data_IF_579001731960
#
_entry.id   IF_579001731960
#
_cell.length_a   1.000
_cell.length_b   1.000
_cell.length_c   1.000
_cell.angle_alpha   90.00
_cell.angle_beta   90.00
_cell.angle_gamma   90.00
#
_symmetry.space_group_name_H-M   'P 1'
#
loop_
_entity.id
_entity.type
_entity.pdbx_description
1 polymer ?
#
# COMPACT_ATOMS: atom_id res chain seq x y z
N UNK A 1 -33.70 -23.43 -37.67
CA UNK A 1 -32.92 -25.04 -38.02
C UNK A 1 -31.84 -24.65 -38.70
N UNK A 2 -30.74 -23.41 -37.77
CA UNK A 2 -29.65 -23.18 -38.42
C UNK A 2 -28.91 -24.22 -39.16
N UNK A 3 -29.34 -24.92 -40.12
CA UNK A 3 -28.08 -25.89 -40.72
C UNK A 3 -26.76 -25.23 -41.14
N UNK A 4 -25.93 -25.39 -39.79
CA UNK A 4 -24.49 -24.63 -39.99
C UNK A 4 -23.92 -25.32 -40.99
N UNK A 5 -23.60 -24.70 -42.23
CA UNK A 5 -22.81 -25.38 -43.13
C UNK A 5 -21.57 -25.95 -42.64
N UNK A 6 -21.34 -27.20 -42.00
CA UNK A 6 -20.10 -27.56 -41.69
C UNK A 6 -18.96 -26.96 -43.14
N UNK A 7 -18.44 -25.93 -42.59
CA UNK A 7 -17.03 -25.51 -43.40
C UNK A 7 -15.68 -26.90 -43.85
N UNK A 8 -15.90 -27.60 -44.38
CA UNK A 8 -14.72 -28.50 -45.10
C UNK A 8 -13.55 -27.84 -44.08
N UNK A 9 -13.08 -28.05 -43.74
CA UNK A 9 -11.60 -28.04 -43.15
C UNK A 9 -10.27 -28.93 -44.09
N UNK A 10 -8.94 -27.39 -44.03
CA UNK A 10 -8.27 -28.03 -45.38
C UNK A 10 -7.54 -29.56 -45.29
N UNK A 11 -7.66 -29.82 -44.40
CA UNK A 11 -7.35 -31.39 -43.78
C UNK A 11 -8.14 -32.57 -44.45
N UNK A 12 -9.44 -31.96 -44.26
CA UNK A 12 -10.90 -32.74 -44.71
C UNK A 12 -10.85 -33.08 -46.30
N UNK A 13 -10.49 -31.66 -46.73
CA UNK A 13 -10.45 -31.74 -48.31
C UNK A 13 -9.51 -32.55 -48.91
N UNK A 14 -7.97 -32.90 -48.35
CA UNK A 14 -7.40 -33.34 -48.58
C UNK A 14 -7.31 -34.69 -48.29
N UNK A 15 -7.98 -35.34 -47.42
CA UNK A 15 -8.17 -37.14 -47.42
C UNK A 15 -9.80 -37.13 -47.99
N UNK A 16 -10.49 -36.10 -48.28
CA UNK A 16 -11.51 -36.68 -49.27
C UNK A 16 -11.38 -37.94 -50.55
N UNK A 17 -12.09 -38.66 -49.97
CA UNK A 17 -11.77 -39.94 -51.39
C UNK A 17 -13.70 -39.52 -51.70
N UNK A 18 -13.29 -40.15 -53.17
CA UNK A 18 -14.89 -40.31 -54.32
C UNK A 18 -14.59 -41.86 -54.60
N UNK A 19 -15.92 -42.28 -54.75
CA UNK A 19 -16.54 -43.61 -55.17
C UNK A 19 -16.36 -43.74 -56.95
N UNK A 20 -15.47 -45.03 -56.90
CA UNK A 20 -15.34 -45.14 -58.81
C UNK A 20 -16.28 -45.05 -58.68
N UNK A 21 -16.17 -44.81 -60.74
CA UNK A 21 -17.66 -44.78 -61.82
C UNK A 21 -16.78 -45.67 -63.24
N UNK A 22 -17.89 -46.29 -63.21
CA UNK A 22 -16.91 -46.79 -65.23
C UNK A 22 -17.05 -45.40 -66.00
N UNK A 23 -17.76 -44.27 -65.58
CA UNK A 23 -17.10 -43.05 -66.31
C UNK A 23 -17.04 -42.08 -65.51
N UNK A 24 -16.39 -41.52 -65.33
CA UNK A 24 -16.01 -40.60 -64.51
C UNK A 24 -14.96 -39.48 -64.96
N UNK A 25 -14.85 -38.79 -63.54
CA UNK A 25 -13.26 -38.23 -63.64
C UNK A 25 -12.37 -38.23 -63.31
N UNK A 26 -11.27 -38.29 -63.83
CA UNK A 26 -9.67 -38.66 -63.92
C UNK A 26 -9.41 -38.18 -62.21
N UNK A 27 -8.82 -39.49 -61.40
CA UNK A 27 -8.51 -39.31 -60.31
C UNK A 27 -7.31 -38.87 -59.65
N UNK A 28 -6.73 -38.08 -60.55
CA UNK A 28 -5.04 -38.05 -60.41
C UNK A 28 -5.38 -35.90 -61.14
N UNK A 29 -6.40 -35.87 -61.39
CA UNK A 29 -6.67 -34.48 -61.92
C UNK A 29 -7.45 -33.96 -60.66
N UNK A 30 -8.99 -34.81 -59.85
CA UNK A 30 -9.13 -34.43 -58.84
C UNK A 30 -8.63 -34.32 -57.53
N UNK A 31 -7.59 -35.18 -57.51
CA UNK A 31 -6.61 -35.19 -56.34
C UNK A 31 -5.90 -33.78 -55.98
N UNK A 32 -5.42 -33.69 -57.54
CA UNK A 32 -4.45 -32.43 -57.78
C UNK A 32 -5.83 -30.90 -57.56
N UNK A 33 -7.05 -30.88 -57.81
CA UNK A 33 -7.67 -30.33 -57.67
C UNK A 33 -8.39 -29.72 -56.45
N UNK A 34 -8.05 -30.85 -55.34
CA UNK A 34 -8.62 -31.06 -53.92
C UNK A 34 -7.20 -29.86 -53.05
N UNK A 35 -6.24 -30.70 -53.21
CA UNK A 35 -5.03 -30.12 -52.87
C UNK A 35 -4.78 -28.52 -52.89
N UNK A 36 -5.10 -27.80 -54.14
CA UNK A 36 -5.53 -26.27 -54.49
C UNK A 36 -6.53 -25.86 -54.03
N UNK A 37 -7.60 -26.18 -53.98
CA UNK A 37 -8.57 -26.11 -52.95
C UNK A 37 -8.63 -26.03 -51.33
N UNK A 38 -7.76 -27.24 -50.91
CA UNK A 38 -7.36 -27.20 -49.25
C UNK A 38 -6.30 -26.17 -49.17
N UNK A 39 -5.23 -25.91 -49.90
CA UNK A 39 -4.63 -25.02 -50.20
C UNK A 39 -4.88 -23.69 -49.86
N UNK A 40 -6.10 -23.20 -50.74
CA UNK A 40 -6.62 -21.95 -51.08
C UNK A 40 -7.34 -21.72 -49.63
N UNK A 41 -8.35 -22.70 -48.82
CA UNK A 41 -9.06 -22.59 -47.84
C UNK A 41 -8.28 -22.42 -46.39
N UNK A 42 -7.38 -23.29 -46.47
CA UNK A 42 -6.30 -22.76 -45.17
C UNK A 42 -5.95 -21.30 -45.43
N UNK A 43 -5.13 -20.68 -46.80
CA UNK A 43 -5.18 -19.23 -46.86
C UNK A 43 -6.06 -18.24 -46.55
N UNK A 44 -7.20 -18.48 -46.98
CA UNK A 44 -8.55 -17.60 -46.66
C UNK A 44 -8.68 -18.05 -44.93
N UNK A 45 -8.48 -18.86 -44.70
CA UNK A 45 -8.75 -19.00 -43.23
C UNK A 45 -7.59 -18.47 -42.31
N UNK A 46 -6.56 -17.92 -43.12
CA UNK A 46 -5.40 -17.62 -42.10
C UNK A 46 -5.96 -15.57 -41.93
N UNK A 47 -6.48 -15.75 -43.30
CA UNK A 47 -6.67 -13.73 -43.86
C UNK A 47 -8.16 -13.69 -42.94
N UNK A 48 -8.53 -14.78 -42.75
CA UNK A 48 -9.70 -14.29 -41.86
C UNK A 48 -9.17 -13.97 -40.48
N UNK A 49 -8.60 -15.21 -39.58
CA UNK A 49 -7.55 -14.80 -38.70
C UNK A 49 -7.22 -13.29 -38.36
N UNK A 50 -6.33 -13.44 -39.26
CA UNK A 50 -5.56 -11.73 -39.29
C UNK A 50 -6.34 -10.78 -39.16
N UNK A 51 -7.28 -10.80 -40.22
CA UNK A 51 -8.04 -9.76 -40.30
C UNK A 51 -9.14 -9.32 -38.72
N UNK A 52 -9.36 -10.92 -38.48
CA UNK A 52 -10.06 -10.15 -36.90
C UNK A 52 -9.23 -10.02 -36.10
N UNK A 53 -7.70 -10.15 -35.87
CA UNK A 53 -7.15 -10.07 -34.72
C UNK A 53 -6.84 -7.99 -35.08
N UNK A 54 -6.68 -7.52 -36.48
CA UNK A 54 -6.83 -5.88 -36.39
C UNK A 54 -8.25 -5.57 -36.46
N UNK A 55 -9.40 -6.42 -36.02
CA UNK A 55 -10.82 -5.75 -35.99
C UNK A 55 -10.84 -4.92 -34.54
N UNK A 56 -11.32 -3.87 -35.11
CA UNK A 56 -11.38 -2.83 -33.65
C UNK A 56 -11.92 -3.15 -32.19
N UNK A 57 -13.07 -4.18 -32.35
CA UNK A 57 -12.96 -5.48 -30.89
C UNK A 57 -12.43 -6.04 -30.34
N UNK A 58 -11.58 -6.80 -31.45
CA UNK A 58 -10.36 -7.50 -30.70
C UNK A 58 -9.42 -6.81 -29.99
N UNK A 59 -8.92 -5.85 -30.27
CA UNK A 59 -8.01 -4.71 -29.75
C UNK A 59 -9.03 -4.47 -28.50
N UNK A 60 -10.25 -3.75 -28.31
CA UNK A 60 -10.38 -3.25 -27.71
C UNK A 60 -10.80 -4.14 -26.42
N UNK A 61 -11.19 -5.98 -26.76
CA UNK A 61 -11.00 -6.55 -25.69
C UNK A 61 -9.57 -6.95 -24.91
N UNK A 62 -8.65 -6.48 -25.53
CA UNK A 62 -7.62 -7.03 -25.66
C UNK A 62 -7.03 -5.72 -24.36
N UNK A 63 -7.37 -4.60 -24.56
CA UNK A 63 -7.18 -3.49 -24.05
C UNK A 63 -7.91 -3.45 -22.53
N UNK A 64 -9.38 -4.06 -22.53
CA UNK A 64 -10.49 -4.38 -20.87
C UNK A 64 -9.49 -5.57 -20.78
N UNK A 65 -8.74 -6.57 -21.12
CA UNK A 65 -8.83 -7.51 -20.47
C UNK A 65 -7.16 -7.42 -19.55
N UNK A 66 -6.34 -6.16 -20.17
CA UNK A 66 -5.32 -5.54 -19.97
C UNK A 66 -5.70 -4.98 -18.55
N UNK A 67 -6.51 -4.21 -18.99
CA UNK A 67 -7.37 -3.65 -17.62
C UNK A 67 -7.90 -3.72 -16.60
N UNK A 68 -8.53 -4.71 -16.60
CA UNK A 68 -8.83 -5.87 -15.77
C UNK A 68 -7.94 -6.64 -15.02
N UNK A 69 -6.72 -7.27 -15.43
CA UNK A 69 -6.07 -7.69 -14.90
C UNK A 69 -5.16 -6.10 -14.00
N UNK A 70 -5.00 -5.22 -14.25
CA UNK A 70 -4.24 -4.08 -13.64
C UNK A 70 -5.01 -3.60 -12.40
N UNK A 71 -6.02 -3.55 -12.99
CA UNK A 71 -7.11 -3.56 -11.75
C UNK A 71 -7.33 -4.87 -10.47
N UNK A 72 -7.28 -5.65 -11.16
CA UNK A 72 -7.13 -6.72 -9.97
C UNK A 72 -6.34 -6.94 -9.24
N UNK A 73 -4.87 -6.45 -9.75
CA UNK A 73 -3.66 -6.57 -8.81
C UNK A 73 -3.86 -5.65 -7.91
N UNK A 74 -4.43 -4.28 -8.42
CA UNK A 74 -4.55 -2.72 -7.70
C UNK A 74 -5.42 -3.48 -6.04
N UNK A 75 -6.59 -4.20 -6.61
CA UNK A 75 -7.15 -4.72 -5.40
C UNK A 75 -6.56 -5.59 -4.83
N UNK A 76 -5.70 -7.08 -5.12
CA UNK A 76 -5.42 -7.50 -4.33
C UNK A 76 -4.26 -6.79 -3.39
N UNK A 77 -2.96 -6.26 -4.00
CA UNK A 77 -2.43 -5.12 -2.81
C UNK A 77 -3.38 -3.93 -2.06
N UNK A 78 -4.04 -3.18 -2.39
CA UNK A 78 -4.76 -2.75 -1.19
C UNK A 78 -5.31 -3.48 -0.28
N UNK A 79 -5.90 -4.66 -0.68
CA UNK A 79 -6.86 -5.64 0.36
C UNK A 79 -5.08 -6.12 1.49
N UNK A 80 -4.31 -6.21 0.37
CA UNK A 80 -3.00 -6.86 1.81
C UNK A 80 -2.55 -5.98 2.48
N UNK A 81 -2.49 -4.61 1.61
CA UNK A 81 -2.17 -3.33 2.64
C UNK A 81 -2.47 -3.22 3.56
N UNK A 82 -4.20 -3.11 3.63
CA UNK A 82 -5.68 -2.77 4.60
C UNK A 82 -5.71 -4.15 5.66
N UNK A 83 -4.86 -5.40 5.35
CA UNK A 83 -4.76 -6.49 6.26
C UNK A 83 -3.69 -5.68 7.13
N UNK A 84 -2.41 -6.06 6.48
CA UNK A 84 -1.22 -5.54 7.23
C UNK A 84 -1.49 -4.34 8.39
N UNK A 85 -2.56 -3.54 7.57
CA UNK A 85 -2.84 -2.33 8.77
C UNK A 85 -4.08 -2.37 9.70
N UNK A 86 -4.50 -3.46 9.72
CA UNK A 86 -5.09 -3.52 10.42
C UNK A 86 -4.84 -4.45 11.48
N UNK A 87 -3.78 -5.22 11.17
CA UNK A 87 -2.70 -6.42 11.85
C UNK A 87 -2.06 -5.63 13.01
N UNK A 88 -1.02 -4.32 11.91
CA UNK A 88 -0.60 -3.54 12.94
C UNK A 88 -1.24 -2.55 13.59
N UNK A 89 -2.39 -2.25 13.52
CA UNK A 89 -3.79 -1.41 14.15
C UNK A 89 -3.58 -2.54 15.59
N UNK A 90 -4.25 -3.69 15.74
CA UNK A 90 -4.63 -4.64 16.73
C UNK A 90 -3.37 -4.00 17.53
N UNK A 91 -2.34 -4.39 17.21
CA UNK A 91 -0.86 -4.94 18.00
C UNK A 91 -0.74 -3.42 18.93
N UNK A 92 -1.02 -2.36 17.97
CA UNK A 92 -0.94 -1.47 18.74
C UNK A 92 -1.63 -0.96 20.23
N UNK A 93 -3.15 -1.41 19.63
CA UNK A 93 -4.06 -1.54 20.85
C UNK A 93 -3.83 -1.95 22.06
N UNK A 94 -3.07 -3.76 21.81
CA UNK A 94 -3.02 -4.42 23.13
C UNK A 94 -2.02 -3.56 23.38
N UNK A 95 -0.64 -3.56 22.96
CA UNK A 95 0.49 -1.98 23.78
C UNK A 95 0.14 -1.16 24.57
N UNK A 96 -0.73 -0.31 24.01
CA UNK A 96 -1.68 0.96 24.23
C UNK A 96 -2.50 0.45 25.75
N UNK A 97 -3.21 -0.92 25.71
CA UNK A 97 -3.87 -1.51 26.81
C UNK A 97 -2.48 -1.76 27.92
N UNK A 98 -1.85 -2.21 27.36
CA UNK A 98 -0.55 -2.99 28.51
C UNK A 98 -0.36 -2.30 29.32
N UNK A 99 -0.21 -1.33 28.53
CA UNK A 99 0.89 0.20 29.14
C UNK A 99 -0.17 1.16 30.24
N UNK A 100 -1.65 1.21 29.15
CA UNK A 100 -2.26 1.28 30.94
C UNK A 100 -2.63 0.91 31.92
N UNK A 101 -2.45 -0.52 32.08
CA UNK A 101 -2.39 -1.49 32.92
C UNK A 101 -1.58 -1.02 33.78
N UNK A 102 -0.05 -1.06 33.20
CA UNK A 102 1.36 -0.70 33.94
C UNK A 102 1.47 0.62 34.96
N UNK A 103 0.86 1.40 34.19
CA UNK A 103 0.77 2.92 34.63
C UNK A 103 -0.42 3.35 36.06
N UNK A 104 -1.80 2.37 35.57
CA UNK A 104 -2.50 2.39 36.98
C UNK A 104 -1.93 1.59 37.48
N UNK A 105 -1.28 0.31 37.84
CA UNK A 105 -0.87 -0.08 39.05
C UNK A 105 0.25 0.43 39.43
N UNK A 106 1.73 1.36 38.70
CA UNK A 106 2.45 2.17 39.46
C UNK A 106 1.63 3.62 40.31
N UNK A 107 0.65 3.90 39.94
CA UNK A 107 -0.22 5.13 40.53
C UNK A 107 -0.47 4.09 41.36
N UNK A 108 -0.70 3.20 41.84
CA UNK A 108 -1.22 2.67 42.70
C UNK A 108 -0.35 2.54 43.98
N UNK A 109 0.30 1.97 43.70
CA UNK A 109 1.73 1.65 44.03
C UNK A 109 2.17 3.08 44.73
N UNK A 110 2.47 4.07 44.07
CA UNK A 110 2.71 5.34 44.80
C UNK A 110 1.60 5.53 45.99
N UNK A 111 0.35 5.89 45.86
CA UNK A 111 -0.11 5.76 46.43
C UNK A 111 -0.49 5.18 48.12
N UNK A 112 -0.10 4.07 47.89
CA UNK A 112 0.29 3.19 48.62
C UNK A 112 1.37 3.53 49.74
N UNK A 113 2.56 3.66 48.96
CA UNK A 113 3.82 4.59 49.52
C UNK A 113 3.18 5.99 49.79
N UNK A 114 3.08 6.52 49.28
CA UNK A 114 2.56 8.14 50.15
C UNK A 114 2.00 7.79 51.07
N UNK A 115 1.10 6.86 51.33
CA UNK A 115 -0.35 6.60 52.40
C UNK A 115 0.75 6.09 53.90
N UNK A 116 1.63 5.02 53.39
CA UNK A 116 2.63 5.10 54.49
C UNK A 116 3.81 5.50 54.78
N UNK A 117 4.20 6.26 53.77
CA UNK A 117 4.94 7.43 54.31
C UNK A 117 4.50 8.61 55.14
N UNK A 118 3.29 8.87 55.03
CA UNK A 118 2.61 9.77 55.64
C UNK A 118 1.97 9.67 57.30
N UNK A 119 1.79 8.15 57.72
CA UNK A 119 1.35 7.46 58.87
C UNK A 119 3.03 7.52 59.28
N UNK A 120 3.92 7.64 58.66
CA UNK A 120 5.54 6.81 59.51
C UNK A 120 5.45 8.84 60.09
N UNK A 121 5.47 9.22 58.89
CA UNK A 121 5.62 11.15 59.53
C UNK A 121 5.02 11.62 60.46
N UNK A 122 3.75 11.11 60.70
CA UNK A 122 2.61 11.38 61.75
C UNK A 122 3.40 10.85 63.06
N UNK A 123 3.43 9.94 62.80
CA UNK A 123 4.27 8.85 64.14
C UNK A 123 5.40 9.27 64.96
N UNK A 124 6.07 9.59 63.59
CA UNK A 124 7.18 10.76 64.37
C UNK A 124 6.95 11.87 65.18
N UNK A 125 6.35 12.92 64.47
CA UNK A 125 5.61 14.11 64.48
C UNK A 125 5.40 13.64 66.00
N UNK A 126 4.32 12.71 66.15
CA UNK A 126 3.45 12.93 67.81
C UNK A 126 4.74 12.56 69.08
N UNK A 127 6.02 11.50 68.24
CA UNK A 127 6.98 11.34 69.29
C UNK A 127 7.65 12.64 69.73
N UNK A 128 8.14 13.49 68.59
CA UNK A 128 8.61 14.95 68.55
C UNK A 128 7.91 15.71 69.37
N UNK A 129 6.94 15.59 69.24
CA UNK A 129 6.03 16.51 69.91
C UNK A 129 5.76 15.81 71.81
N UNK A 130 5.80 14.95 71.90
CA UNK A 130 5.43 13.89 73.47
C UNK A 130 7.06 14.89 73.73
N UNK A 131 8.06 14.24 73.42
CA UNK A 131 9.37 14.87 73.97
C UNK A 131 9.69 16.05 74.33
N UNK A 132 8.81 16.77 73.40
CA UNK A 132 9.03 18.37 74.05
C UNK A 132 7.71 19.36 74.93
N UNK A 133 7.17 18.42 74.99
CA UNK A 133 6.26 18.17 76.61
C UNK A 133 6.61 17.53 77.92
N UNK A 134 7.85 17.22 77.86
CA UNK A 134 8.69 16.67 78.65
C UNK A 134 9.81 17.45 79.19
N UNK A 135 10.06 18.94 78.11
CA UNK A 135 11.70 19.35 78.79
C UNK A 135 10.94 20.89 78.10
N UNK A 136 10.58 22.09 79.47
CA UNK A 136 11.68 23.14 79.83
C UNK A 136 11.45 23.50 81.12
N UNK A 137 12.23 24.72 81.29
CA UNK A 137 13.40 25.43 80.67
C UNK A 137 15.09 25.26 81.66
N UNK A 138 15.76 25.00 80.98
CA UNK A 138 16.97 25.38 81.74
C UNK A 138 18.12 25.51 80.88
N UNK A 139 18.86 27.00 81.35
CA UNK A 139 19.34 28.25 80.53
C UNK A 139 20.94 27.61 80.02
N UNK A 140 21.32 28.42 79.10
CA UNK A 140 22.43 27.98 78.35
C UNK A 140 22.62 29.02 77.13
N UNK A 141 22.72 30.12 77.28
CA UNK A 141 23.19 30.97 76.14
C UNK A 141 24.99 31.19 76.52
N UNK A 142 25.21 31.28 75.00
CA UNK A 142 26.80 31.56 74.50
C UNK A 142 27.83 30.27 74.09
N UNK A 143 28.77 30.31 73.26
CA UNK A 143 29.78 29.78 72.75
C UNK A 143 29.74 29.56 71.74
N UNK A 144 30.41 30.38 70.15
CA UNK A 144 31.63 30.20 70.05
C UNK A 144 32.13 29.46 68.28
N UNK A 145 32.04 30.05 67.58
CA UNK A 145 32.45 29.18 66.39
C UNK A 145 33.46 30.16 65.98
N UNK A 146 34.99 29.98 65.87
CA UNK A 146 35.88 30.46 64.65
C UNK A 146 36.13 29.79 63.30
N UNK A 147 36.07 30.28 62.58
CA UNK A 147 37.26 30.41 61.88
C UNK A 147 38.11 28.89 60.85
N UNK A 148 38.14 28.81 59.72
CA UNK A 148 39.34 28.43 58.74
C UNK A 148 39.44 26.71 58.61
N UNK A 149 40.16 26.83 56.55
CA UNK A 149 40.35 25.93 56.47
C UNK A 149 39.69 25.20 55.50
N UNK A 150 39.64 25.85 54.15
CA UNK A 150 40.27 26.00 53.03
C UNK A 150 40.94 24.29 52.65
N UNK A 151 40.81 24.04 51.32
CA UNK A 151 41.27 23.12 50.22
C UNK A 151 40.72 21.99 49.80
N UNK A 152 40.55 21.53 48.94
CA UNK A 152 40.97 21.83 47.44
C UNK A 152 41.12 20.41 46.25
N UNK A 153 41.09 20.85 45.37
CA UNK A 153 41.06 19.38 44.69
C UNK A 153 40.11 19.17 43.41
N UNK A 154 40.44 19.76 42.24
CA UNK A 154 40.86 19.06 40.89
C UNK A 154 40.17 18.03 40.88
N UNK A 155 39.74 17.83 39.66
CA UNK A 155 40.39 16.90 38.07
C UNK A 155 38.65 17.23 37.18
N UNK A 156 38.20 17.95 36.33
CA UNK A 156 38.64 17.16 35.11
C UNK A 156 37.54 16.47 34.13
N UNK A 157 37.12 17.59 33.30
CA UNK A 157 37.29 17.55 31.65
C UNK A 157 37.15 16.60 31.23
N UNK A 158 36.97 17.32 29.29
CA UNK A 158 35.96 16.63 28.34
C UNK A 158 34.70 16.91 28.18
N UNK A 159 34.36 18.51 27.49
CA UNK A 159 34.64 17.90 26.04
C UNK A 159 33.56 17.83 24.92
N UNK A 160 32.94 18.30 24.23
CA UNK A 160 32.11 18.13 22.77
C UNK A 160 31.03 17.74 22.39
N UNK A 161 30.30 19.07 22.07
CA UNK A 161 29.96 19.07 20.80
C UNK A 161 28.68 17.70 20.39
N UNK A 162 27.30 18.79 20.49
CA UNK A 162 26.33 17.96 19.61
C UNK A 162 25.77 19.02 19.00
N UNK A 163 25.92 19.34 17.59
CA UNK A 163 25.36 20.26 16.59
C UNK A 163 23.91 19.86 16.62
N UNK A 164 23.16 21.07 16.68
CA UNK A 164 22.18 21.21 16.16
C UNK A 164 21.70 21.36 14.74
N UNK A 165 21.39 20.25 13.89
CA UNK A 165 20.86 20.33 12.23
C UNK A 165 19.57 19.94 12.41
N UNK A 166 18.31 21.18 12.88
CA UNK A 166 17.27 21.48 12.76
C UNK A 166 16.92 21.35 10.91
N UNK A 167 16.35 20.02 10.17
CA UNK A 167 16.12 19.93 9.28
C UNK A 167 14.14 19.73 9.35
N UNK A 168 13.72 21.12 8.74
CA UNK A 168 12.31 20.25 8.20
C UNK A 168 12.16 20.22 6.91
N UNK A 169 11.76 19.11 6.74
CA UNK A 169 11.35 18.54 5.23
C UNK A 169 9.96 18.73 4.78
N UNK A 170 9.99 20.06 4.67
CA UNK A 170 8.14 20.39 4.09
C UNK A 170 8.39 19.61 2.62
N UNK A 171 7.07 18.59 2.89
CA UNK A 171 6.63 18.48 1.48
C UNK A 171 5.11 19.26 1.30
N UNK A 172 5.26 19.72 0.05
CA UNK A 172 4.22 20.12 -0.26
C UNK A 172 4.19 19.94 -1.93
N UNK A 173 3.54 18.68 -2.11
CA UNK A 173 1.92 18.81 -2.68
C UNK A 173 1.60 19.78 -3.65
N UNK A 174 1.87 19.14 -4.44
CA UNK A 174 1.54 19.90 -6.25
C UNK A 174 -0.64 19.92 -5.75
N UNK A 175 -1.33 21.18 -5.98
CA UNK A 175 -2.44 20.84 -6.53
C UNK A 175 -2.50 21.74 -8.07
N UNK A 176 -3.43 20.72 -8.69
CA UNK A 176 -3.97 20.43 -9.86
C UNK A 176 -4.17 22.14 -10.39
N UNK A 177 -4.46 22.53 -12.02
CA UNK A 177 -5.46 22.62 -12.72
C UNK A 177 -5.25 23.95 -13.22
N UNK A 178 -5.10 24.30 -14.25
CA UNK A 178 -5.44 25.53 -15.21
C UNK A 178 -5.24 25.60 -16.84
N UNK A 179 -6.48 25.14 -17.29
CA UNK A 179 -6.27 25.79 -18.67
C UNK A 179 -5.43 25.54 -19.82
N UNK A 180 -5.82 24.03 -20.76
CA UNK A 180 -5.20 24.13 -21.90
C UNK A 180 -6.22 24.72 -22.80
N UNK A 181 -5.80 26.03 -23.99
CA UNK A 181 -7.02 26.61 -24.70
C UNK A 181 -7.40 25.62 -25.86
N UNK A 182 -8.72 26.06 -25.33
CA UNK A 182 -9.74 25.50 -27.26
C UNK A 182 -8.84 25.72 -28.27
N UNK A 183 -8.68 25.12 -29.36
CA UNK A 183 -8.39 25.29 -30.79
C UNK A 183 -9.82 24.95 -31.30
N UNK A 184 -10.93 25.95 -31.76
CA UNK A 184 -11.77 25.83 -32.86
C UNK A 184 -10.71 25.53 -34.24
N UNK A 185 -11.15 24.50 -34.66
CA UNK A 185 -11.00 24.69 -36.52
C UNK A 185 -11.97 25.37 -37.05
N UNK A 186 -12.01 26.42 -37.40
CA UNK A 186 -12.62 26.76 -38.60
C UNK A 186 -13.04 26.30 -40.03
N UNK A 187 -13.74 25.35 -39.73
CA UNK A 187 -14.13 24.75 -41.38
C UNK A 187 -15.04 25.34 -42.22
N UNK A 188 -14.09 26.03 -43.60
CA UNK A 188 -14.63 26.94 -44.40
C UNK A 188 -16.21 25.99 -44.82
N UNK A 189 -17.21 27.11 -44.58
CA UNK A 189 -18.35 26.95 -45.81
C UNK A 189 -18.06 27.39 -47.28
N UNK A 190 -18.25 25.92 -47.97
CA UNK A 190 -17.78 25.90 -49.27
C UNK A 190 -19.52 26.16 -50.09
N UNK A 191 -19.36 27.00 -50.91
CA UNK A 191 -20.35 27.93 -51.69
C UNK A 191 -20.56 26.46 -52.76
N UNK A 192 -22.30 26.75 -52.72
CA UNK A 192 -23.11 25.87 -54.01
C UNK A 192 -23.64 26.53 -54.43
N UNK A 193 -23.55 27.88 -55.59
CA UNK A 193 -23.98 28.23 -56.18
C UNK A 193 -24.71 27.52 -57.48
N UNK A 194 -26.18 27.98 -57.58
CA UNK A 194 -26.60 27.59 -58.76
C UNK A 194 -26.32 26.49 -60.19
N UNK A 195 -26.64 25.53 -60.27
CA UNK A 195 -27.60 25.56 -61.29
C UNK A 195 -28.61 24.05 -61.65
#
# INVERSE_FOLDING_TARGET
MDSKRRLLTPNEIRSKEFGKKLFGYDPDEVDTFLSEVARTVEELQREVEKLRMKTPEYKKNEIVEKARKEIEKIIQQKKQEKEELERWKERLELEIEKLMIAKKKMIERLKFTIIDMTKILEGLKRDAEGEKRGKLPGAGAQGSTPFFGQQGGRSGAGEAKGKGDGSPREGKGQPNGGGASGKEPKGSQEERNDS
#
